data_IF_860718998605
#
_entry.id   IF_860718998605
#
_cell.length_a   1.000
_cell.length_b   1.000
_cell.length_c   1.000
_cell.angle_alpha   90.00
_cell.angle_beta   90.00
_cell.angle_gamma   90.00
#
_symmetry.space_group_name_H-M   'P 1'
#
loop_
_entity.id
_entity.type
_entity.pdbx_description
1 polymer ?
#
# COMPACT_ATOMS: atom_id res chain seq x y z
N UNK A 1 13.38 14.03 -7.96
CA UNK A 1 13.73 12.69 -8.17
C UNK A 1 11.49 11.86 -8.71
N UNK A 2 11.96 10.53 -9.35
CA UNK A 2 10.65 9.76 -9.95
C UNK A 2 10.91 8.25 -9.39
N UNK A 3 10.35 7.61 -8.60
CA UNK A 3 10.81 6.48 -8.71
C UNK A 3 8.77 5.71 -9.43
N UNK A 4 9.17 4.19 -9.94
CA UNK A 4 7.82 3.41 -10.24
C UNK A 4 7.95 2.60 -10.29
N UNK A 5 6.68 2.22 -9.58
CA UNK A 5 6.97 0.18 -9.35
C UNK A 5 6.09 0.04 -10.30
N UNK A 6 5.95 -1.22 -11.20
CA UNK A 6 5.04 -1.46 -11.96
C UNK A 6 4.22 -2.67 -11.29
N UNK A 7 2.85 -2.45 -11.75
CA UNK A 7 1.71 -3.40 -10.90
C UNK A 7 2.42 -5.18 -11.18
N UNK A 8 3.29 -5.18 -12.60
CA UNK A 8 3.93 -6.70 -12.67
C UNK A 8 4.83 -7.48 -11.18
N UNK A 9 5.50 -6.18 -11.41
CA UNK A 9 6.93 -6.23 -10.42
C UNK A 9 6.04 -5.99 -8.74
N UNK A 10 5.03 -5.51 -8.77
CA UNK A 10 4.09 -5.43 -7.10
C UNK A 10 3.45 -6.91 -7.01
N UNK A 11 3.01 -7.45 -8.42
CA UNK A 11 2.60 -8.95 -8.16
C UNK A 11 3.74 -9.73 -7.79
N UNK A 12 4.82 -9.66 -8.62
CA UNK A 12 5.35 -10.82 -8.52
C UNK A 12 6.49 -10.65 -7.27
N UNK A 13 6.84 -9.68 -6.11
CA UNK A 13 7.21 -9.37 -4.70
C UNK A 13 6.38 -10.37 -4.08
N UNK A 14 4.94 -10.17 -4.55
CA UNK A 14 4.23 -10.15 -3.55
C UNK A 14 4.07 -12.18 -3.37
N UNK A 15 3.84 -11.82 -4.92
CA UNK A 15 3.51 -13.98 -4.94
C UNK A 15 5.16 -14.62 -4.31
N UNK A 16 6.37 -14.31 -4.34
CA UNK A 16 7.67 -14.68 -4.22
C UNK A 16 7.86 -14.53 -2.95
N UNK A 17 7.67 -13.45 -1.93
CA UNK A 17 7.74 -13.47 -0.97
C UNK A 17 6.59 -13.96 0.38
N UNK A 18 5.16 -13.82 0.05
CA UNK A 18 4.35 -14.07 0.51
C UNK A 18 3.47 -15.26 -0.01
N UNK A 19 3.80 -16.21 -0.85
CA UNK A 19 2.94 -17.12 -1.82
C UNK A 19 1.38 -16.54 -2.41
N UNK A 20 1.27 -15.54 -2.30
CA UNK A 20 -0.05 -15.16 -2.85
C UNK A 20 -0.11 -14.20 -3.91
N UNK A 21 -1.22 -14.49 -4.80
CA UNK A 21 -1.03 -14.02 -6.03
C UNK A 21 -2.41 -12.74 -6.18
N UNK A 22 -1.77 -11.50 -6.48
CA UNK A 22 -2.60 -10.40 -6.32
C UNK A 22 -2.18 -9.72 -7.75
N UNK A 23 -3.17 -9.12 -8.77
CA UNK A 23 -3.25 -8.60 -9.71
C UNK A 23 -3.88 -6.86 -8.97
N UNK A 24 -2.83 -6.14 -9.87
CA UNK A 24 -3.31 -4.51 -9.22
C UNK A 24 -3.46 -3.89 -11.09
N UNK A 25 -4.64 -3.12 -10.71
CA UNK A 25 -5.25 -2.55 -12.11
C UNK A 25 -5.43 -1.00 -11.44
N UNK A 26 -5.61 -0.12 -12.84
CA UNK A 26 -5.68 1.19 -12.21
C UNK A 26 -7.16 1.71 -12.22
N UNK A 27 -7.52 2.75 -11.36
CA UNK A 27 -8.95 2.70 -11.44
C UNK A 27 -9.03 4.54 -11.89
N UNK A 28 -7.97 4.72 -11.22
CA UNK A 28 -8.18 6.76 -11.80
C UNK A 28 -6.38 7.04 -11.57
N UNK A 29 -6.09 8.71 -11.50
CA UNK A 29 -5.27 9.45 -11.23
C UNK A 29 -4.41 8.86 -9.75
N UNK A 30 -5.18 8.62 -8.99
CA UNK A 30 -4.87 8.41 -7.23
C UNK A 30 -5.79 7.33 -6.76
N UNK A 31 -6.01 6.05 -7.64
CA UNK A 31 -7.46 5.24 -7.37
C UNK A 31 -6.55 4.18 -8.37
N UNK A 32 -6.14 2.80 -7.63
CA UNK A 32 -6.06 1.33 -7.83
C UNK A 32 -6.85 0.13 -7.37
N UNK A 33 -7.52 -0.79 -8.29
CA UNK A 33 -8.00 -1.56 -7.51
C UNK A 33 -6.85 -3.08 -7.05
N UNK A 34 -6.38 -3.77 -6.06
CA UNK A 34 -5.87 -4.90 -5.90
C UNK A 34 -7.05 -6.33 -6.01
N UNK A 35 -6.82 -6.92 -6.82
CA UNK A 35 -6.89 -8.03 -6.61
C UNK A 35 -6.47 -9.16 -5.81
N UNK A 36 -7.14 -9.73 -4.97
CA UNK A 36 -6.33 -10.83 -4.32
C UNK A 36 -7.43 -12.26 -4.76
N UNK A 37 -6.45 -13.43 -5.51
CA UNK A 37 -7.39 -14.98 -5.58
C UNK A 37 -7.06 -15.38 -4.39
N UNK A 38 -8.09 -16.01 -3.74
CA UNK A 38 -8.22 -17.09 -2.60
C UNK A 38 -8.91 -17.81 -3.53
N UNK A 39 -7.51 -18.85 -3.44
CA UNK A 39 -7.98 -20.58 -3.49
C UNK A 39 -8.74 -21.14 -2.24
N UNK A 40 -9.78 -21.62 -2.23
CA UNK A 40 -10.92 -23.07 -1.36
C UNK A 40 -10.48 -24.16 -2.24
N UNK A 41 -10.39 -25.07 -1.23
CA UNK A 41 -10.35 -26.98 -2.09
C UNK A 41 -10.94 -26.85 -3.01
N UNK A 42 -12.57 -26.38 -3.28
CA UNK A 42 -13.26 -26.52 -4.36
C UNK A 42 -13.81 -25.05 -4.97
N UNK A 43 -12.89 -23.94 -5.59
CA UNK A 43 -13.82 -22.82 -5.40
C UNK A 43 -12.52 -22.20 -5.44
N UNK A 44 -12.24 -21.03 -6.62
CA UNK A 44 -11.29 -19.73 -6.16
C UNK A 44 -12.27 -18.46 -5.99
N UNK A 45 -12.16 -17.70 -5.63
CA UNK A 45 -12.56 -17.11 -5.27
C UNK A 45 -12.09 -15.04 -5.90
N UNK A 46 -11.97 -14.25 -5.96
CA UNK A 46 -11.93 -13.40 -5.90
C UNK A 46 -12.25 -12.56 -4.98
N UNK A 47 -11.15 -11.84 -4.18
CA UNK A 47 -11.63 -10.16 -3.27
C UNK A 47 -11.28 -9.18 -4.12
N UNK A 48 -11.85 -7.97 -4.24
CA UNK A 48 -11.16 -6.56 -5.00
C UNK A 48 -11.45 -5.86 -3.81
N UNK A 49 -10.46 -5.24 -3.56
CA UNK A 49 -10.45 -3.81 -3.06
C UNK A 49 -9.63 -2.36 -3.79
N UNK A 50 -10.77 -1.41 -3.85
CA UNK A 50 -10.02 -0.40 -4.09
C UNK A 50 -9.63 0.62 -3.42
N UNK A 51 -8.45 0.96 -3.49
CA UNK A 51 -7.33 1.77 -2.66
C UNK A 51 -7.08 3.26 -3.35
N UNK A 52 -7.47 4.15 -2.68
CA UNK A 52 -7.45 5.90 -3.08
C UNK A 52 -5.97 6.56 -2.20
N UNK A 53 -5.58 7.36 -3.10
CA UNK A 53 -4.21 7.79 -2.58
C UNK A 53 -5.16 9.45 -1.84
N UNK A 54 -5.27 9.41 -0.52
CA UNK A 54 -5.81 10.31 -0.41
C UNK A 54 -5.58 11.56 0.09
N UNK A 55 -4.30 11.39 0.96
CA UNK A 55 -2.89 12.99 1.18
C UNK A 55 -2.21 12.26 1.18
N UNK A 56 -0.69 12.99 0.83
CA UNK A 56 0.53 13.29 0.15
C UNK A 56 1.02 13.88 1.08
N UNK A 57 2.02 13.74 2.29
CA UNK A 57 2.77 14.72 3.17
C UNK A 57 4.43 14.50 3.19
N UNK A 58 5.44 15.15 2.97
CA UNK A 58 6.51 15.48 2.67
C UNK A 58 7.59 13.95 3.55
N UNK A 59 6.87 13.54 4.57
CA UNK A 59 7.17 12.38 5.27
C UNK A 59 6.33 10.96 5.08
N UNK A 60 5.22 11.13 4.44
CA UNK A 60 4.26 10.17 4.44
C UNK A 60 2.83 10.04 3.61
N UNK A 61 2.39 9.37 3.35
CA UNK A 61 0.99 8.99 2.24
C UNK A 61 -0.60 8.20 3.45
N UNK A 62 -1.41 9.26 3.30
CA UNK A 62 -2.83 8.73 3.78
C UNK A 62 -3.17 7.92 2.68
N UNK A 63 -3.80 6.56 2.54
CA UNK A 63 -4.73 5.75 2.23
C UNK A 63 -5.64 5.63 2.38
N UNK A 64 -6.97 5.74 1.12
CA UNK A 64 -8.00 4.94 1.87
C UNK A 64 -8.54 3.80 1.01
N UNK A 65 -9.61 3.29 1.56
CA UNK A 65 -10.04 2.15 1.02
C UNK A 65 -11.12 1.76 0.90
N UNK A 66 -12.36 1.16 0.08
CA UNK A 66 -13.42 0.80 0.04
C UNK A 66 -13.27 -0.37 1.12
N UNK A 67 -14.27 0.39 2.40
CA UNK A 67 -14.69 -0.76 3.57
C UNK A 67 -15.92 -1.47 3.56
N UNK A 68 -15.92 -2.12 4.03
CA UNK A 68 -17.17 -3.24 4.39
C UNK A 68 -16.87 -4.14 5.41
N UNK A 69 -17.34 -4.71 6.14
CA UNK A 69 -17.55 -5.84 7.76
C UNK A 69 -16.56 -6.70 7.06
N UNK A 70 -16.71 -7.40 5.68
CA UNK A 70 -15.40 -8.52 5.31
C UNK A 70 -14.05 -7.95 4.94
N UNK A 71 -13.89 -6.41 4.23
CA UNK A 71 -13.02 -5.82 3.88
C UNK A 71 -12.03 -5.50 5.10
N UNK A 72 -12.77 -4.88 5.58
CA UNK A 72 -12.14 -4.42 6.88
C UNK A 72 -11.46 -5.07 7.81
N UNK A 73 -12.37 -6.54 8.32
CA UNK A 73 -11.74 -7.94 8.84
C UNK A 73 -10.42 -8.16 8.17
N UNK A 74 -10.51 -8.48 6.78
CA UNK A 74 -9.28 -9.38 6.39
C UNK A 74 -8.02 -7.88 6.19
N UNK A 75 -8.62 -6.70 6.54
CA UNK A 75 -7.64 -5.38 6.43
C UNK A 75 -6.65 -5.26 8.02
N UNK A 76 -7.87 -5.87 8.78
CA UNK A 76 -7.56 -5.40 10.19
C UNK A 76 -6.10 -6.41 10.31
N UNK A 77 -6.76 -7.66 10.31
CA UNK A 77 -5.69 -9.25 10.67
C UNK A 77 -4.31 -8.82 9.74
N UNK A 78 -4.05 -8.97 8.67
CA UNK A 78 -3.56 -8.66 7.84
C UNK A 78 -2.68 -7.37 8.38
N UNK A 79 -2.91 -6.43 8.80
CA UNK A 79 -2.15 -5.23 9.75
C UNK A 79 -2.07 -5.92 11.04
N UNK A 80 -2.57 -6.92 11.62
CA UNK A 80 -1.94 -7.67 12.81
C UNK A 80 -0.84 -8.48 12.58
N UNK A 81 -0.84 -9.16 11.29
CA UNK A 81 0.11 -9.71 11.09
C UNK A 81 1.38 -9.04 10.65
N UNK A 82 1.19 -7.91 9.84
CA UNK A 82 2.40 -7.23 9.32
C UNK A 82 3.17 -6.68 10.72
N UNK A 83 2.59 -5.88 11.66
CA UNK A 83 3.25 -5.13 12.87
C UNK A 83 3.56 -6.16 13.43
N UNK A 84 3.39 -7.79 13.73
CA UNK A 84 4.05 -8.87 14.64
C UNK A 84 4.87 -9.02 13.65
N UNK A 85 5.53 -9.20 12.26
CA UNK A 85 6.52 -9.85 11.48
C UNK A 85 7.56 -8.66 11.80
N UNK A 86 7.02 -7.40 11.43
CA UNK A 86 8.13 -6.41 11.33
C UNK A 86 7.33 -5.40 12.62
N UNK A 87 7.68 -5.87 13.71
CA UNK A 87 7.70 -5.23 15.11
C UNK A 87 8.42 -3.34 15.49
N UNK A 88 9.71 -3.39 14.28
CA UNK A 88 10.25 -2.18 14.12
C UNK A 88 9.91 -0.92 13.03
N UNK A 89 8.71 -1.74 12.39
CA UNK A 89 7.94 -0.71 11.43
C UNK A 89 6.64 -0.65 12.04
N UNK A 90 6.23 -1.10 13.14
CA UNK A 90 4.70 -1.12 13.62
C UNK A 90 4.15 0.04 13.51
N UNK A 91 5.16 1.47 14.10
CA UNK A 91 4.45 2.70 13.58
C UNK A 91 4.52 3.46 12.85
N UNK A 92 5.36 2.59 11.32
CA UNK A 92 4.64 3.26 9.57
C UNK A 92 3.49 2.81 9.97
N UNK A 93 2.76 2.22 10.44
CA UNK A 93 1.65 2.10 9.75
C UNK A 93 0.33 1.88 10.31
N UNK A 94 -0.59 3.20 10.58
CA UNK A 94 -0.99 3.84 11.29
C UNK A 94 -2.71 3.54 10.51
N UNK A 95 -4.06 2.51 11.52
CA UNK A 95 -4.71 2.94 11.08
C UNK A 95 -5.89 3.66 11.15
N UNK A 96 -6.64 4.53 11.01
CA UNK A 96 -7.69 5.49 10.98
C UNK A 96 -8.42 5.43 10.71
N UNK A 97 -9.98 6.17 11.34
CA UNK A 97 -11.12 6.28 11.38
C UNK A 97 -11.86 6.02 9.94
N UNK A 98 -12.57 5.89 9.47
CA UNK A 98 -12.97 5.78 7.91
C UNK A 98 -12.47 5.39 6.64
N UNK A 99 -11.97 3.80 7.00
CA UNK A 99 -11.01 3.24 6.20
C UNK A 99 -10.11 3.44 5.63
N UNK A 100 -9.00 4.44 7.00
CA UNK A 100 -8.18 4.91 6.48
C UNK A 100 -6.99 4.06 6.88
N UNK A 101 -6.01 4.29 5.94
CA UNK A 101 -4.49 3.55 6.54
C UNK A 101 -3.70 5.16 6.15
N UNK A 102 -3.12 5.57 7.35
CA UNK A 102 -1.91 6.55 7.40
C UNK A 102 -0.46 6.12 7.65
N UNK A 103 0.88 6.30 6.36
CA UNK A 103 2.18 5.41 6.37
C UNK A 103 2.75 6.28 6.49
N UNK A 104 3.42 6.70 7.94
CA UNK A 104 4.73 7.52 8.02
C UNK A 104 5.85 6.87 7.95
N UNK A 105 6.62 7.28 7.16
CA UNK A 105 7.74 6.75 6.58
C UNK A 105 9.59 7.30 7.35
N UNK A 106 8.94 8.44 8.04
CA UNK A 106 9.27 9.22 9.19
C UNK A 106 9.81 7.78 10.59
N UNK A 107 8.58 7.12 10.47
CA UNK A 107 9.25 5.81 11.30
C UNK A 107 9.81 5.03 11.37
N UNK A 108 10.25 4.78 10.02
CA UNK A 108 11.31 4.35 9.61
C UNK A 108 12.36 4.47 9.41
N UNK A 109 13.08 3.78 10.22
CA UNK A 109 14.90 4.16 10.18
C UNK A 109 15.71 4.25 9.21
N UNK A 110 15.70 3.14 8.20
CA UNK A 110 15.79 3.52 7.10
C UNK A 110 16.02 4.29 6.06
N UNK A 111 14.40 5.11 6.08
CA UNK A 111 13.95 5.80 5.51
C UNK A 111 14.33 7.46 5.99
N UNK A 112 14.63 7.61 7.64
CA UNK A 112 14.68 8.67 7.97
C UNK A 112 15.90 9.40 7.29
N UNK A 113 17.00 8.77 7.00
CA UNK A 113 18.10 9.74 6.48
C UNK A 113 17.74 10.07 5.11
N UNK A 114 17.45 9.64 4.58
CA UNK A 114 16.54 10.18 2.83
C UNK A 114 16.14 11.31 3.07
N UNK A 115 14.68 11.11 3.80
CA UNK A 115 13.57 12.12 4.43
C UNK A 115 14.42 13.51 5.12
N UNK A 116 15.59 13.38 5.34
CA UNK A 116 16.36 14.83 5.66
C UNK A 116 16.69 15.40 4.44
N UNK A 117 16.73 14.90 3.43
CA UNK A 117 17.24 15.33 2.30
C UNK A 117 16.18 15.41 1.10
N UNK A 118 15.06 14.72 1.18
CA UNK A 118 14.03 14.35 0.41
C UNK A 118 12.52 14.85 0.99
N UNK A 119 11.75 15.18 0.61
CA UNK A 119 10.11 14.97 0.41
C UNK A 119 9.57 14.66 -0.48
N UNK A 120 8.79 14.17 -0.05
CA UNK A 120 7.27 13.50 -0.93
C UNK A 120 6.99 14.74 -1.15
N UNK A 121 6.45 14.58 -2.60
CA UNK A 121 5.98 15.67 -3.31
C UNK A 121 4.17 15.13 -3.72
N UNK A 122 4.60 14.07 -4.23
CA UNK A 122 3.01 13.75 -4.68
C UNK A 122 3.45 12.21 -5.11
N UNK A 123 2.03 11.45 -5.37
CA UNK A 123 1.96 9.82 -5.89
C UNK A 123 0.87 9.80 -6.40
N UNK A 124 1.14 8.99 -7.69
CA UNK A 124 -0.40 8.70 -8.68
C UNK A 124 0.19 7.57 -9.27
N UNK A 125 -1.22 7.15 -9.86
CA UNK A 125 -0.99 5.72 -10.65
C UNK A 125 -1.10 6.09 -11.94
N UNK A 126 -0.37 5.51 -12.58
CA UNK A 126 -0.14 4.91 -13.96
C UNK A 126 -0.95 4.25 -14.53
N UNK A 127 -0.77 3.76 -15.86
CA UNK A 127 -1.49 2.65 -16.56
C UNK A 127 -0.94 1.83 -16.11
N UNK A 128 -0.12 1.14 -15.88
CA UNK A 128 0.72 0.33 -15.57
C UNK A 128 1.70 -0.22 -13.69
N UNK A 129 1.61 0.73 -12.98
CA UNK A 129 1.69 0.63 -11.94
C UNK A 129 1.65 2.24 -11.45
N UNK A 130 2.57 2.11 -10.17
CA UNK A 130 2.88 3.87 -9.18
C UNK A 130 3.84 4.29 -9.21
N UNK A 131 3.27 5.74 -9.84
CA UNK A 131 4.60 6.47 -9.48
C UNK A 131 4.78 7.48 -8.16
N UNK A 132 6.05 7.60 -7.48
CA UNK A 132 6.17 8.57 -6.62
C UNK A 132 7.00 9.60 -7.04
N UNK A 133 6.79 11.03 -6.67
CA UNK A 133 7.74 12.05 -6.48
C UNK A 133 7.97 12.31 -5.47
N UNK A 134 9.48 12.95 -5.47
CA UNK A 134 10.02 13.69 -4.29
C UNK A 134 11.10 14.38 -4.88
N UNK A 135 11.44 15.45 -4.00
CA UNK A 135 12.20 16.78 -4.45
C UNK A 135 13.25 16.26 -3.29
N UNK A 136 14.31 17.40 -3.17
CA UNK A 136 15.54 17.64 -2.40
C UNK A 136 14.26 18.88 -1.83
N UNK A 137 15.03 18.75 -0.33
CA UNK A 137 14.42 20.37 0.87
C UNK A 137 15.53 21.27 0.11
#
# INVERSE_FOLDING_TARGET
MKLNFSFAEVGEYVKEHYGKSVVLSRVGDKELCVTYQQKIVIKTFNVSVNIAIEDVRPDGVTIKYDGGLGVDTLISGALMVFKSAFSELSAMVIPEDGHRIRVELSEVKQAQKALEMLALKDVWVTGEGVSIEASLK
#
